data_IF_465568968221
#
_entry.id   IF_465568968221
#
_cell.length_a   1.000
_cell.length_b   1.000
_cell.length_c   1.000
_cell.angle_alpha   90.00
_cell.angle_beta   90.00
_cell.angle_gamma   90.00
#
_symmetry.space_group_name_H-M   'P 1'
#
loop_
_entity.id
_entity.type
_entity.pdbx_description
1 polymer ?
#
# COMPACT_ATOMS: atom_id res chain seq x y z
N UNK A 1 8.41 16.26 1.47
CA UNK A 1 9.62 16.96 2.06
C UNK A 1 9.05 18.58 1.21
N UNK A 2 9.18 19.91 2.25
CA UNK A 2 9.56 20.92 1.33
C UNK A 2 10.93 21.63 1.44
N UNK A 3 10.54 22.63 0.26
CA UNK A 3 12.21 23.46 -0.17
C UNK A 3 11.99 24.51 0.21
N UNK A 4 13.17 25.23 0.31
CA UNK A 4 12.79 26.36 0.28
C UNK A 4 12.74 26.97 -0.89
N UNK A 5 11.18 28.33 -1.05
CA UNK A 5 11.76 28.81 -1.94
C UNK A 5 12.43 29.99 -3.09
N UNK A 6 13.22 30.39 -2.01
CA UNK A 6 14.44 30.94 -2.52
C UNK A 6 15.94 30.54 -2.51
N UNK A 7 16.00 29.45 -1.95
CA UNK A 7 17.47 28.46 -2.08
C UNK A 7 16.88 27.71 -2.47
N UNK A 8 15.86 26.95 -2.84
CA UNK A 8 15.67 25.30 -3.48
C UNK A 8 16.05 24.52 -2.75
N UNK A 9 16.72 24.36 -1.08
CA UNK A 9 17.41 23.62 -0.55
C UNK A 9 16.10 22.61 0.23
N UNK A 10 16.07 21.66 0.61
CA UNK A 10 15.30 20.74 1.21
C UNK A 10 15.36 21.25 2.89
N UNK A 11 14.50 22.02 3.34
CA UNK A 11 14.65 22.35 4.92
C UNK A 11 13.98 21.89 5.59
N UNK A 12 12.49 20.86 5.15
CA UNK A 12 11.44 20.79 6.38
C UNK A 12 10.62 19.50 5.33
N UNK A 13 9.88 18.69 6.49
CA UNK A 13 8.83 18.11 5.88
C UNK A 13 7.39 18.85 5.74
N UNK A 14 6.25 18.03 4.97
CA UNK A 14 5.24 18.75 4.74
C UNK A 14 4.83 18.42 5.95
N UNK A 15 3.46 19.06 6.40
CA UNK A 15 2.52 18.53 7.67
C UNK A 15 1.42 17.69 7.07
N UNK A 16 0.65 16.64 6.95
CA UNK A 16 1.27 15.75 7.65
C UNK A 16 2.43 14.96 7.50
N UNK A 17 3.01 14.44 8.26
CA UNK A 17 4.14 13.51 8.46
C UNK A 17 3.59 12.00 8.38
N UNK A 18 3.89 11.37 6.99
CA UNK A 18 3.43 10.13 7.27
C UNK A 18 4.47 9.16 7.96
N UNK A 19 4.49 7.85 8.55
CA UNK A 19 5.35 7.13 9.30
C UNK A 19 4.79 6.02 9.08
N UNK A 20 5.93 4.99 9.70
CA UNK A 20 4.67 3.48 9.64
C UNK A 20 3.42 3.01 10.18
N UNK A 21 3.02 3.69 11.39
CA UNK A 21 1.86 3.79 11.95
C UNK A 21 0.53 4.84 11.66
N UNK A 22 0.82 5.30 10.93
CA UNK A 22 -0.36 6.45 10.26
C UNK A 22 -0.74 6.02 9.24
N UNK A 23 -0.22 5.35 8.33
CA UNK A 23 -0.27 4.94 6.74
C UNK A 23 -1.96 4.20 6.74
N UNK A 24 -2.55 4.70 7.06
CA UNK A 24 -3.89 4.59 6.92
C UNK A 24 -4.64 5.19 5.95
N UNK A 25 -5.72 5.24 5.17
CA UNK A 25 -6.61 5.75 4.35
C UNK A 25 -7.75 6.76 5.07
N UNK A 26 -7.70 6.71 6.48
CA UNK A 26 -8.23 7.87 7.13
C UNK A 26 -7.37 9.17 6.88
N UNK A 27 -5.85 8.88 6.80
CA UNK A 27 -5.19 10.05 6.67
C UNK A 27 -5.48 10.94 4.48
N UNK A 28 -6.47 9.98 4.12
CA UNK A 28 -6.45 10.66 2.87
C UNK A 28 -8.09 10.88 3.19
N UNK A 29 -9.20 10.87 3.47
CA UNK A 29 -10.47 11.24 3.92
C UNK A 29 -10.78 12.94 3.28
N UNK A 30 -9.68 13.69 4.43
CA UNK A 30 -9.82 15.01 3.99
C UNK A 30 -9.53 15.51 2.99
N UNK A 31 -8.74 14.45 1.88
CA UNK A 31 -7.98 14.99 0.50
C UNK A 31 -9.21 14.79 -0.27
N UNK A 32 -8.84 15.99 -1.72
CA UNK A 32 -9.35 15.84 -2.91
C UNK A 32 -9.61 14.22 -3.40
N UNK A 33 -8.65 13.77 -2.96
CA UNK A 33 -8.60 11.95 -3.44
C UNK A 33 -9.91 11.26 -3.18
N UNK A 34 -9.88 11.18 -1.85
CA UNK A 34 -11.16 10.60 -1.13
C UNK A 34 -12.25 10.77 -2.37
N UNK A 35 -12.90 11.51 -2.99
CA UNK A 35 -13.99 11.54 -3.68
C UNK A 35 -13.75 10.75 -5.35
N UNK A 36 -12.05 10.68 -5.11
CA UNK A 36 -12.27 9.46 -6.38
C UNK A 36 -12.28 8.45 -6.61
N UNK A 37 -11.95 8.01 -5.03
CA UNK A 37 -11.65 6.14 -4.87
C UNK A 37 -12.93 5.78 -3.90
N UNK A 38 -14.13 6.49 -3.60
CA UNK A 38 -15.18 6.60 -2.57
C UNK A 38 -15.62 5.30 -3.26
N UNK A 39 -16.28 5.36 -4.47
CA UNK A 39 -16.75 4.01 -5.34
C UNK A 39 -16.09 2.94 -5.88
N UNK A 40 -15.14 2.76 -5.37
CA UNK A 40 -14.26 1.44 -5.66
C UNK A 40 -14.08 0.61 -5.06
N UNK A 41 -15.18 -0.41 -5.09
CA UNK A 41 -14.98 -1.34 -3.78
C UNK A 41 -14.40 -2.91 -3.91
N UNK A 42 -12.99 -2.78 -4.89
CA UNK A 42 -11.90 -3.34 -4.98
C UNK A 42 -10.66 -3.03 -5.27
N UNK A 43 -9.71 -3.43 -3.94
CA UNK A 43 -8.38 -2.89 -4.19
C UNK A 43 -7.13 -3.94 -3.50
N UNK A 44 -6.50 -3.54 -4.18
CA UNK A 44 -5.26 -4.47 -4.28
C UNK A 44 -4.16 -3.91 -3.36
N UNK A 45 -3.31 -4.62 -2.36
CA UNK A 45 -2.87 -3.79 -1.46
C UNK A 45 -1.50 -4.52 -1.35
N UNK A 46 -0.61 -3.66 -2.21
CA UNK A 46 1.00 -4.36 -2.06
C UNK A 46 1.62 -3.61 -0.96
N UNK A 47 2.70 -4.19 0.30
CA UNK A 47 3.16 -3.92 1.33
C UNK A 47 4.72 -4.68 1.28
N UNK A 48 5.58 -3.81 2.36
CA UNK A 48 6.93 -4.90 2.52
C UNK A 48 6.89 -4.62 3.88
N UNK A 49 6.03 -4.23 4.44
CA UNK A 49 6.16 -4.27 6.58
C UNK A 49 4.81 -4.97 6.94
N UNK A 50 4.60 -5.24 7.82
CA UNK A 50 3.18 -5.52 8.76
C UNK A 50 2.36 -4.53 8.98
N UNK A 51 3.14 -3.35 8.52
CA UNK A 51 2.32 -1.99 9.00
C UNK A 51 1.46 -1.79 7.98
N UNK A 52 1.89 -1.81 6.67
CA UNK A 52 0.78 -1.68 5.54
C UNK A 52 -0.45 -2.29 5.28
N UNK A 53 -0.59 -3.37 6.14
CA UNK A 53 -1.60 -3.99 6.23
C UNK A 53 -2.75 -2.88 6.42
N UNK A 54 -2.71 -2.16 6.88
CA UNK A 54 -3.38 -0.80 7.75
C UNK A 54 -3.86 0.44 6.67
N UNK A 55 -3.12 0.23 5.38
CA UNK A 55 -3.21 1.18 4.58
C UNK A 55 -4.67 1.12 3.85
N UNK A 56 -4.74 0.22 3.83
CA UNK A 56 -7.04 0.47 3.88
C UNK A 56 -7.59 0.65 4.31
N UNK A 57 -7.55 0.69 5.70
CA UNK A 57 -7.95 0.80 6.80
C UNK A 57 -8.46 2.36 6.98
N UNK A 58 -10.12 3.01 6.50
CA UNK A 58 -10.49 3.76 6.62
C UNK A 58 -11.54 4.08 5.49
N UNK A 59 -11.55 3.57 4.80
CA UNK A 59 -12.64 3.32 3.61
C UNK A 59 -12.99 1.93 3.54
N UNK A 60 -14.55 1.61 3.79
CA UNK A 60 -15.33 0.23 3.31
C UNK A 60 -14.81 -0.46 1.97
N UNK A 61 -13.98 -1.49 1.83
CA UNK A 61 -13.96 -2.09 0.42
C UNK A 61 -14.90 -3.08 0.19
N UNK A 62 -15.09 -3.89 -0.73
CA UNK A 62 -15.88 -5.13 -0.71
C UNK A 62 -14.84 -6.20 -0.56
N UNK A 63 -13.32 -6.43 -1.58
CA UNK A 63 -12.89 -7.46 -1.73
C UNK A 63 -11.33 -6.31 -1.28
N UNK A 64 -10.08 -6.69 -0.65
CA UNK A 64 -9.17 -6.28 -0.89
C UNK A 64 -8.35 -7.78 -1.19
N UNK A 65 -7.62 -7.58 -1.53
CA UNK A 65 -6.19 -8.37 -1.83
C UNK A 65 -4.75 -8.28 -1.23
N UNK A 66 -4.42 -8.57 -0.83
CA UNK A 66 -3.18 -7.94 0.12
C UNK A 66 -1.80 -8.78 -0.15
N UNK A 67 -0.93 -8.45 -0.51
CA UNK A 67 0.32 -9.32 -1.03
C UNK A 67 1.37 -8.49 -0.33
N UNK A 68 2.30 -9.07 0.18
CA UNK A 68 2.90 -8.64 0.99
C UNK A 68 4.71 -9.14 0.39
N UNK A 69 5.43 -8.37 0.46
CA UNK A 69 6.69 -8.28 -0.35
C UNK A 69 8.18 -8.66 0.92
N UNK A 70 8.29 -9.79 1.55
CA UNK A 70 9.45 -10.22 2.37
C UNK A 70 10.77 -10.31 1.91
N UNK A 71 11.49 -8.98 1.87
CA UNK A 71 13.09 -9.02 1.20
C UNK A 71 13.57 -9.40 2.62
N UNK A 72 13.39 -9.11 3.89
CA UNK A 72 14.66 -9.70 4.81
C UNK A 72 14.05 -10.10 6.23
N UNK A 73 14.71 -11.27 6.92
CA UNK A 73 14.53 -11.86 7.65
C UNK A 73 13.63 -12.77 7.02
N UNK A 74 13.41 -13.40 6.18
CA UNK A 74 12.57 -14.16 5.36
C UNK A 74 12.06 -15.80 6.74
N UNK A 75 13.35 -16.37 7.30
CA UNK A 75 12.83 -16.89 8.13
C UNK A 75 12.27 -16.78 9.51
N UNK A 76 12.72 -15.59 9.92
CA UNK A 76 11.77 -15.21 11.15
C UNK A 76 10.57 -14.66 10.90
N UNK A 77 10.40 -14.09 9.72
CA UNK A 77 8.71 -13.46 9.64
C UNK A 77 7.74 -14.32 8.69
N UNK A 78 8.67 -14.91 7.98
CA UNK A 78 7.31 -15.67 6.81
C UNK A 78 6.12 -16.16 7.87
N UNK A 79 5.75 -16.83 8.72
CA UNK A 79 5.09 -16.79 9.66
C UNK A 79 3.95 -16.05 9.86
N UNK A 80 4.78 -14.39 10.06
CA UNK A 80 3.72 -13.36 10.67
C UNK A 80 3.25 -13.00 9.27
N UNK A 81 3.92 -12.86 8.04
CA UNK A 81 3.78 -12.50 7.03
C UNK A 81 2.49 -13.32 6.18
N UNK A 82 2.63 -14.89 6.31
CA UNK A 82 1.20 -15.65 6.04
C UNK A 82 0.12 -15.42 6.49
N UNK A 83 0.23 -14.83 8.35
CA UNK A 83 -0.90 -14.43 8.84
C UNK A 83 -1.75 -13.38 8.32
N UNK A 84 -0.50 -12.36 8.04
CA UNK A 84 -0.89 -10.90 7.65
C UNK A 84 -1.51 -10.74 6.38
N UNK A 85 -0.88 -11.60 5.18
CA UNK A 85 -0.88 -11.44 3.78
C UNK A 85 -1.73 -12.40 3.34
N UNK A 86 -2.83 -11.94 1.81
CA UNK A 86 -3.04 -13.45 1.50
C UNK A 86 -2.23 -13.96 0.30
N UNK A 87 -1.28 -12.48 -0.14
CA UNK A 87 0.14 -13.75 -0.63
C UNK A 87 1.66 -13.12 -0.19
N UNK A 88 2.48 -14.04 -0.36
CA UNK A 88 3.60 -13.23 0.41
C UNK A 88 4.89 -13.83 -0.80
N UNK A 89 5.40 -12.97 -1.15
CA UNK A 89 6.54 -12.95 -2.46
C UNK A 89 7.92 -12.94 -1.42
N UNK A 90 8.80 -14.02 -1.38
CA UNK A 90 9.80 -13.69 -0.65
C UNK A 90 10.63 -13.19 -1.55
N UNK A 91 12.50 -13.13 -1.15
CA UNK A 91 13.59 -12.74 -1.34
C UNK A 91 13.72 -11.85 -2.46
N UNK A 92 13.20 -10.90 -1.95
CA UNK A 92 12.94 -9.38 -3.44
C UNK A 92 12.67 -10.11 -4.35
N UNK A 93 11.15 -10.91 -4.78
CA UNK A 93 10.84 -11.06 -6.22
C UNK A 93 10.51 -10.22 -6.62
N UNK A 94 9.99 -10.24 -7.86
CA UNK A 94 9.22 -9.65 -9.21
C UNK A 94 8.02 -9.18 -8.90
N UNK A 95 7.28 -8.30 -9.33
CA UNK A 95 5.91 -8.17 -9.40
C UNK A 95 5.14 -8.45 -10.25
N UNK A 96 5.86 -9.58 -10.78
CA UNK A 96 4.97 -10.63 -11.54
C UNK A 96 3.81 -11.15 -11.93
N UNK A 97 3.82 -11.41 -10.20
CA UNK A 97 2.28 -12.04 -9.62
C UNK A 97 0.56 -10.63 -9.54
N UNK A 98 1.59 -9.73 -9.33
CA UNK A 98 0.76 -8.34 -9.35
C UNK A 98 0.06 -8.57 -10.81
N UNK A 99 1.07 -8.07 -11.79
CA UNK A 99 0.80 -8.15 -13.40
C UNK A 99 0.06 -8.99 -13.89
N UNK A 100 0.11 -10.13 -13.11
CA UNK A 100 -0.82 -11.45 -13.65
C UNK A 100 -2.08 -11.21 -13.42
N UNK A 101 -2.15 -11.03 -11.70
CA UNK A 101 -3.51 -10.46 -11.82
C UNK A 101 -4.27 -9.50 -12.27
N UNK A 102 -3.43 -8.36 -12.41
CA UNK A 102 -4.05 -7.28 -12.58
C UNK A 102 -4.44 -7.83 -14.46
N UNK A 103 -3.63 -8.46 -15.26
CA UNK A 103 -3.75 -8.73 -16.59
C UNK A 103 -5.26 -9.85 -16.78
N UNK A 104 -5.45 -10.59 -15.27
CA UNK A 104 -6.84 -11.70 -15.57
C UNK A 104 -7.88 -10.64 -15.28
N UNK A 105 -7.73 -9.56 -14.62
CA UNK A 105 -8.77 -8.94 -14.27
C UNK A 105 -9.10 -7.62 -15.68
N UNK A 106 -8.61 -7.01 -15.95
CA UNK A 106 -8.68 -6.66 -16.95
C UNK A 106 -9.26 -7.27 -19.00
N UNK A 107 -8.81 -8.86 -18.51
CA UNK A 107 -9.26 -9.48 -19.87
C UNK A 107 -10.96 -10.30 -19.31
N UNK A 108 -11.29 -9.77 -18.48
CA UNK A 108 -12.95 -9.70 -18.07
C UNK A 108 -13.46 -8.70 -18.32
N UNK A 109 -13.32 -7.83 -18.59
CA UNK A 109 -13.84 -6.39 -19.35
C UNK A 109 -13.96 -6.53 -20.90
N UNK A 110 -15.22 -7.36 -20.90
CA UNK A 110 -15.87 -7.17 -22.55
C UNK A 110 -17.40 -7.06 -22.31
#
# INVERSE_FOLDING_TARGET
MGFNPETGICDHFKIPLIHIFNKSEIMIKDSPYHTIIENRGNVILLGDSIGDIHMSDGIQHETCLTIGFLNHMVEDLINIYLEAFDIVVVDDGPMDIVNNILDACSKDSY
#
